data_IF_621927761723
#
_entry.id   IF_621927761723
#
_cell.length_a   1.000
_cell.length_b   1.000
_cell.length_c   1.000
_cell.angle_alpha   90.00
_cell.angle_beta   90.00
_cell.angle_gamma   90.00
#
_symmetry.space_group_name_H-M   'P 1'
#
loop_
_entity.id
_entity.type
_entity.pdbx_description
1 polymer ?
#
# COMPACT_ATOMS: atom_id res chain seq x y z
N UNK A 1 -16.67 -51.33 33.53
CA UNK A 1 -15.32 -50.97 33.07
C UNK A 1 -15.80 -50.21 31.92
N UNK A 2 -15.82 -48.77 32.25
CA UNK A 2 -15.96 -47.36 30.97
C UNK A 2 -16.42 -47.33 30.29
N UNK A 3 -18.04 -46.10 31.17
CA UNK A 3 -18.70 -45.36 30.44
C UNK A 3 -18.00 -44.13 30.04
N UNK A 4 -18.07 -43.28 29.17
CA UNK A 4 -18.52 -41.84 29.07
C UNK A 4 -17.25 -41.18 28.73
N UNK A 5 -17.13 -40.46 27.69
CA UNK A 5 -16.59 -39.01 27.22
C UNK A 5 -15.08 -38.44 27.61
N UNK A 6 -14.53 -37.86 26.44
CA UNK A 6 -14.12 -36.69 25.94
C UNK A 6 -14.46 -36.21 25.00
N UNK A 7 -15.02 -34.97 25.21
CA UNK A 7 -15.62 -33.88 24.72
C UNK A 7 -14.44 -32.56 25.18
N UNK A 8 -14.19 -32.05 23.89
CA UNK A 8 -14.07 -30.51 23.72
C UNK A 8 -12.50 -30.37 24.26
N UNK A 9 -11.78 -29.81 22.88
CA UNK A 9 -11.51 -28.06 22.59
C UNK A 9 -10.12 -27.25 23.49
N UNK A 10 -9.17 -27.67 22.85
CA UNK A 10 -8.32 -26.17 23.10
C UNK A 10 -7.51 -26.16 20.85
N UNK A 11 -7.97 -25.41 20.55
CA UNK A 11 -8.41 -23.88 20.47
C UNK A 11 -7.01 -22.82 20.67
N UNK A 12 -5.99 -23.56 19.14
CA UNK A 12 -5.32 -22.56 19.09
C UNK A 12 -5.60 -20.96 17.90
N UNK A 13 -6.23 -20.36 18.72
CA UNK A 13 -6.48 -18.84 18.62
C UNK A 13 -6.56 -18.66 17.22
N UNK A 14 -7.29 -18.08 16.72
CA UNK A 14 -7.54 -17.28 15.40
C UNK A 14 -7.03 -15.73 15.58
N UNK A 15 -6.31 -15.59 14.75
CA UNK A 15 -6.70 -14.04 14.32
C UNK A 15 -5.97 -13.64 13.04
N UNK A 16 -6.87 -12.94 12.38
CA UNK A 16 -6.25 -12.17 10.96
C UNK A 16 -7.88 -12.29 10.59
N UNK A 17 -9.37 -11.64 9.99
CA UNK A 17 -9.85 -11.46 9.55
C UNK A 17 -9.65 -11.97 7.90
N UNK A 18 -10.44 -12.68 7.40
CA UNK A 18 -10.59 -12.57 5.63
C UNK A 18 -10.69 -11.38 5.27
N UNK A 19 -9.83 -10.64 5.54
CA UNK A 19 -10.12 -8.75 4.45
C UNK A 19 -9.28 -9.28 3.76
N UNK A 20 -10.22 -9.51 2.64
CA UNK A 20 -9.53 -9.35 1.04
C UNK A 20 -8.48 -8.00 1.51
N UNK A 21 -7.42 -8.34 0.66
CA UNK A 21 -5.83 -7.21 1.20
C UNK A 21 -6.67 -5.50 -0.11
N UNK A 22 -6.38 -4.52 0.24
CA UNK A 22 -6.86 -3.31 -0.09
C UNK A 22 -5.59 -2.29 -0.34
N UNK A 23 -5.98 -1.87 -1.40
CA UNK A 23 -5.08 -1.25 -1.87
C UNK A 23 -5.14 0.08 -1.97
N UNK A 24 -4.63 1.35 -1.55
CA UNK A 24 -5.33 2.56 -1.55
C UNK A 24 -3.91 3.38 -2.41
N UNK A 25 -4.60 3.68 -3.68
CA UNK A 25 -3.49 4.55 -4.80
C UNK A 25 -3.83 5.65 -4.70
N UNK A 26 -2.89 6.79 -4.58
CA UNK A 26 -3.17 8.69 -4.18
C UNK A 26 -2.59 8.99 -5.55
N UNK A 27 -3.25 9.54 -6.09
CA UNK A 27 -2.96 10.01 -7.30
C UNK A 27 -2.59 9.59 -8.52
N UNK A 28 -2.98 8.68 -8.96
CA UNK A 28 -2.51 7.52 -9.47
C UNK A 28 -3.83 6.92 -11.23
N UNK A 29 -3.25 7.77 -12.19
CA UNK A 29 -3.94 7.96 -13.23
C UNK A 29 -4.51 6.85 -13.63
N UNK A 30 -5.55 6.84 -14.53
CA UNK A 30 -5.96 5.40 -15.46
C UNK A 30 -5.31 4.77 -16.45
N UNK A 31 -4.43 5.28 -17.01
CA UNK A 31 -3.25 4.30 -17.70
C UNK A 31 -2.40 3.27 -16.94
N UNK A 32 -2.03 3.64 -15.25
CA UNK A 32 -1.34 3.41 -14.46
C UNK A 32 -2.60 2.26 -13.92
N UNK A 33 -3.45 2.73 -13.01
CA UNK A 33 -4.42 1.58 -13.07
C UNK A 33 -5.37 0.50 -13.96
N UNK A 34 -5.10 0.63 -15.36
CA UNK A 34 -5.44 -0.46 -15.99
C UNK A 34 -4.43 -1.64 -16.11
N UNK A 35 -3.31 -1.13 -15.65
CA UNK A 35 -1.49 -2.17 -15.21
C UNK A 35 -1.34 -2.50 -14.55
N UNK A 36 -2.41 -2.12 -13.53
CA UNK A 36 -2.75 -2.89 -11.99
C UNK A 36 -3.94 -3.71 -11.62
N UNK A 37 -4.87 -2.87 -12.45
CA UNK A 37 -5.98 -4.41 -12.12
C UNK A 37 -6.33 -4.98 -13.29
N UNK A 38 -5.31 -5.25 -14.03
CA UNK A 38 -5.22 -6.58 -14.96
C UNK A 38 -5.48 -8.03 -14.47
N UNK A 39 -4.64 -7.75 -13.22
CA UNK A 39 -4.74 -8.87 -12.98
C UNK A 39 -5.49 -8.68 -11.16
N UNK A 40 -6.11 -10.15 -11.04
CA UNK A 40 -6.98 -10.50 -9.68
C UNK A 40 -6.77 -10.08 -8.55
N UNK A 41 -6.22 -8.93 -7.87
CA UNK A 41 -5.66 -8.37 -7.43
C UNK A 41 -6.44 -7.61 -6.24
N UNK A 42 -5.52 -7.02 -5.46
CA UNK A 42 -6.29 -6.49 -4.02
C UNK A 42 -7.36 -5.25 -4.67
N UNK A 43 -8.25 -5.12 -3.55
CA UNK A 43 -9.69 -4.16 -3.90
C UNK A 43 -8.75 -2.77 -3.89
N UNK A 44 -9.20 -2.08 -5.38
CA UNK A 44 -8.14 -0.92 -5.06
C UNK A 44 -9.27 0.04 -4.78
N UNK A 45 -8.94 1.18 -4.23
CA UNK A 45 -9.44 2.27 -3.40
C UNK A 45 -8.45 3.98 -4.10
N UNK A 46 -9.09 4.41 -4.98
CA UNK A 46 -9.00 5.87 -5.57
C UNK A 46 -8.92 7.03 -4.53
N UNK A 47 -7.98 7.71 -4.55
CA UNK A 47 -7.57 8.88 -3.68
C UNK A 47 -6.80 10.21 -4.42
N UNK A 48 -7.18 11.66 -4.26
CA UNK A 48 -6.48 12.07 -4.40
C UNK A 48 -5.30 12.47 -3.07
N UNK A 49 -4.23 13.31 -3.27
CA UNK A 49 -3.12 13.24 -2.43
C UNK A 49 -3.90 14.72 -1.38
N UNK A 50 -4.82 15.68 -1.76
CA UNK A 50 -5.69 16.63 -1.22
C UNK A 50 -6.89 16.04 -0.37
N UNK A 51 -7.25 15.11 -0.48
CA UNK A 51 -8.19 14.58 -0.20
C UNK A 51 -7.97 13.36 0.84
N UNK A 52 -6.55 12.67 1.52
CA UNK A 52 -6.15 12.43 2.15
C UNK A 52 -6.23 12.77 3.71
N UNK A 53 -7.20 11.44 4.36
CA UNK A 53 -7.18 12.28 5.99
C UNK A 53 -7.44 10.79 6.71
N UNK A 54 -7.51 11.28 7.68
CA UNK A 54 -7.54 9.99 8.60
C UNK A 54 -8.73 9.01 8.55
N UNK A 55 -9.81 9.87 8.18
CA UNK A 55 -11.35 9.20 8.51
C UNK A 55 -10.95 8.34 7.10
N UNK A 56 -10.51 8.69 5.73
CA UNK A 56 -10.77 8.14 4.91
C UNK A 56 -9.61 6.67 4.97
N UNK A 57 -8.18 6.73 5.83
CA UNK A 57 -7.42 5.65 6.00
C UNK A 57 -8.17 4.66 7.12
N UNK A 58 -9.29 5.34 8.17
CA UNK A 58 -9.81 3.99 9.11
C UNK A 58 -11.23 3.50 8.66
N UNK A 59 -11.36 4.57 7.11
CA UNK A 59 -12.79 3.48 6.17
C UNK A 59 -12.03 2.32 5.69
N UNK A 60 -11.23 2.75 5.20
CA UNK A 60 -10.32 2.15 4.23
C UNK A 60 -9.47 0.77 4.81
N UNK A 61 -8.51 1.34 5.51
CA UNK A 61 -7.82 -0.04 6.17
C UNK A 61 -6.97 -0.34 5.12
N UNK A 62 -6.72 0.40 4.57
CA UNK A 62 -5.40 -0.50 3.37
C UNK A 62 -4.28 -0.82 4.45
N UNK A 63 -4.04 -1.96 3.54
CA UNK A 63 -2.64 -2.69 4.09
C UNK A 63 -1.88 -2.66 2.94
N UNK A 64 -2.42 -1.70 1.76
CA UNK A 64 -0.49 -1.03 0.76
C UNK A 64 -0.75 0.42 -0.07
N UNK A 65 -0.32 1.26 0.44
CA UNK A 65 -0.22 3.12 -0.20
C UNK A 65 0.30 3.01 -1.56
N UNK A 66 -0.10 2.78 -3.04
CA UNK A 66 0.39 3.12 -3.54
C UNK A 66 0.30 4.91 -3.92
N UNK A 67 1.50 4.79 -4.73
CA UNK A 67 1.80 6.38 -4.82
C UNK A 67 2.63 6.99 -6.34
N UNK A 68 2.23 7.74 -7.15
CA UNK A 68 3.72 7.98 -8.16
C UNK A 68 5.09 8.89 -7.34
N UNK A 69 6.10 8.71 -7.63
CA UNK A 69 7.32 9.27 -6.63
C UNK A 69 7.16 10.27 -6.99
N UNK A 70 6.51 11.12 -8.01
CA UNK A 70 6.26 12.77 -8.40
C UNK A 70 4.40 12.70 -8.70
N UNK A 71 4.48 13.36 -7.94
CA UNK A 71 3.00 14.10 -8.46
C UNK A 71 2.48 15.26 -8.48
N UNK A 72 1.19 15.67 -8.80
CA UNK A 72 0.91 17.26 -8.92
C UNK A 72 0.70 17.86 -7.77
N UNK A 73 1.97 18.41 -7.07
CA UNK A 73 1.80 19.19 -5.78
C UNK A 73 1.80 18.49 -4.96
N UNK A 74 2.60 17.29 -4.50
CA UNK A 74 3.72 16.19 -3.15
C UNK A 74 4.54 15.25 -4.15
N UNK A 75 5.28 15.34 -3.64
CA UNK A 75 6.27 14.46 -3.63
C UNK A 75 6.36 13.05 -2.76
N UNK A 76 6.81 11.69 -2.94
CA UNK A 76 6.59 10.79 -2.24
C UNK A 76 6.75 10.65 -0.75
N UNK A 77 7.89 11.92 -0.55
CA UNK A 77 8.04 12.05 1.08
C UNK A 77 7.24 13.24 1.91
N UNK A 78 6.35 13.78 0.94
CA UNK A 78 5.05 14.45 1.42
C UNK A 78 4.27 13.62 2.10
N UNK A 79 4.01 12.62 0.89
CA UNK A 79 3.08 11.35 1.12
C UNK A 79 3.31 10.43 2.55
N UNK A 80 4.44 10.34 2.36
CA UNK A 80 5.27 9.30 3.63
C UNK A 80 4.86 10.18 4.83
N UNK A 81 5.14 11.64 4.74
CA UNK A 81 5.19 12.58 6.41
C UNK A 81 3.83 12.29 6.33
N UNK A 82 2.85 12.98 5.45
CA UNK A 82 1.43 12.95 5.54
C UNK A 82 0.47 11.69 6.26
N UNK A 83 1.15 10.39 5.52
CA UNK A 83 0.86 9.34 6.15
C UNK A 83 1.24 8.97 7.94
N UNK A 84 2.29 9.37 8.21
CA UNK A 84 2.82 9.04 9.14
C UNK A 84 1.97 10.16 10.34
N UNK A 85 1.80 11.35 10.00
CA UNK A 85 0.98 11.96 10.90
C UNK A 85 -0.30 11.85 11.10
N UNK A 86 -0.74 10.90 9.81
CA UNK A 86 -1.95 10.32 9.90
C UNK A 86 -2.59 8.81 10.61
N UNK A 87 -1.28 8.07 11.31
CA UNK A 87 -0.78 7.30 11.86
C UNK A 87 -0.61 5.86 11.06
N UNK A 88 -0.46 5.97 9.78
CA UNK A 88 -0.27 5.28 9.03
C UNK A 88 1.23 4.62 9.06
N UNK A 89 1.03 3.21 9.31
CA UNK A 89 2.45 2.69 9.34
C UNK A 89 2.47 1.34 8.26
N UNK A 90 1.59 1.15 7.69
CA UNK A 90 1.61 0.30 6.65
C UNK A 90 2.72 -0.01 5.26
N UNK A 91 2.90 -0.74 4.11
CA UNK A 91 3.57 -0.41 2.99
C UNK A 91 3.33 0.51 2.20
N UNK A 92 4.37 1.61 2.13
CA UNK A 92 4.28 2.45 0.83
C UNK A 92 4.51 2.09 -0.17
N UNK A 93 4.44 1.95 -1.63
CA UNK A 93 5.08 1.98 -2.82
C UNK A 93 5.16 3.05 -3.88
N UNK A 94 6.25 3.23 -3.79
CA UNK A 94 6.67 4.44 -4.81
C UNK A 94 6.51 4.24 -6.57
N UNK A 95 5.34 4.36 -7.72
CA UNK A 95 5.41 4.17 -9.13
C UNK A 95 6.52 4.97 -9.58
N UNK A 96 7.52 4.53 -10.35
CA UNK A 96 8.32 5.31 -11.09
C UNK A 96 8.59 5.14 -11.81
N UNK A 97 9.21 5.43 -12.93
CA UNK A 97 9.93 4.71 -14.31
C UNK A 97 11.48 4.63 -13.82
N UNK A 98 12.42 3.98 -14.55
CA UNK A 98 13.47 3.78 -14.28
C UNK A 98 14.71 4.89 -14.20
N UNK A 99 15.20 4.87 -12.62
CA UNK A 99 15.89 5.88 -12.31
C UNK A 99 17.23 5.78 -12.27
N UNK A 100 17.97 5.97 -12.16
CA UNK A 100 19.56 6.36 -12.63
C UNK A 100 20.67 5.54 -11.31
N UNK A 101 19.67 5.91 -9.90
CA UNK A 101 20.04 5.49 -8.61
C UNK A 101 18.76 5.28 -7.79
N UNK A 102 17.91 4.12 -8.29
CA UNK A 102 16.61 3.81 -7.20
C UNK A 102 16.99 3.38 -5.74
N UNK A 103 18.62 3.83 -5.52
CA UNK A 103 18.56 3.16 -3.89
C UNK A 103 18.86 4.21 -3.20
N UNK A 104 19.18 4.66 -3.44
CA UNK A 104 19.56 6.84 -3.15
C UNK A 104 17.77 6.94 -3.10
N UNK A 105 17.11 7.19 -3.12
CA UNK A 105 15.67 7.70 -3.28
C UNK A 105 15.17 6.72 -2.22
N UNK A 106 15.11 5.46 -1.69
CA UNK A 106 15.10 4.41 -0.95
C UNK A 106 15.00 4.51 -0.16
N UNK A 107 16.72 5.38 0.32
CA UNK A 107 17.57 5.58 1.51
C UNK A 107 16.86 6.72 2.19
N UNK A 108 16.96 7.72 0.98
CA UNK A 108 16.84 8.51 1.28
C UNK A 108 15.05 9.00 2.73
N UNK A 109 14.38 8.06 1.54
CA UNK A 109 12.68 8.36 2.16
C UNK A 109 12.64 7.75 3.47
N UNK A 110 13.24 6.55 3.58
CA UNK A 110 13.51 5.59 4.58
C UNK A 110 14.37 5.94 5.78
N UNK A 111 15.01 7.17 5.88
CA UNK A 111 15.97 8.07 6.46
C UNK A 111 15.16 8.89 7.22
N UNK A 112 14.10 9.56 6.50
CA UNK A 112 13.35 10.07 6.99
C UNK A 112 11.92 10.36 7.74
N UNK A 113 11.33 8.70 7.10
CA UNK A 113 10.37 8.49 7.43
C UNK A 113 10.33 7.09 8.15
N UNK A 114 11.06 6.47 9.51
CA UNK A 114 11.36 5.46 9.99
C UNK A 114 9.97 4.73 10.29
N UNK A 115 8.86 5.30 10.13
CA UNK A 115 7.83 4.27 10.44
C UNK A 115 6.78 4.12 9.99
N UNK A 116 7.69 3.83 8.22
CA UNK A 116 6.86 3.52 6.83
C UNK A 116 7.83 2.21 6.64
N UNK A 117 7.34 0.92 5.73
CA UNK A 117 7.96 0.04 5.12
C UNK A 117 7.71 1.01 4.07
N UNK A 118 8.51 1.64 3.01
CA UNK A 118 8.65 2.38 2.05
C UNK A 118 9.50 1.27 0.72
N UNK A 119 9.41 1.57 -0.83
CA UNK A 119 9.87 1.02 -1.14
C UNK A 119 9.77 1.35 -3.22
N UNK A 120 10.21 1.00 -3.78
CA UNK A 120 9.46 1.33 -5.36
C UNK A 120 9.44 0.31 -6.37
N UNK A 121 8.24 0.69 -6.70
CA UNK A 121 7.40 -0.40 -7.96
C UNK A 121 8.16 0.72 -9.74
N UNK A 122 9.30 -0.19 -10.07
CA UNK A 122 9.63 0.12 -11.14
C UNK A 122 8.72 -0.32 -12.51
N UNK A 123 8.29 0.71 -13.30
CA UNK A 123 7.39 0.50 -14.36
C UNK A 123 8.09 0.90 -15.51
N UNK A 124 8.51 -0.51 -15.70
CA UNK A 124 9.18 0.01 -17.55
C UNK A 124 8.03 0.51 -18.10
N UNK A 125 8.51 1.43 -19.32
CA UNK A 125 7.87 1.89 -20.59
C UNK A 125 6.83 1.21 -21.11
N UNK A 126 5.57 1.38 -21.77
CA UNK A 126 4.96 0.37 -22.63
C UNK A 126 5.83 0.02 -23.72
N UNK A 127 6.13 -0.83 -24.23
CA UNK A 127 6.79 -1.39 -25.26
C UNK A 127 6.29 -0.51 -26.73
N UNK A 128 7.00 -0.03 -27.40
CA UNK A 128 6.53 0.58 -28.50
C UNK A 128 5.94 -0.15 -29.27
N UNK A 129 4.83 0.25 -29.16
CA UNK A 129 3.44 -0.55 -30.08
C UNK A 129 2.43 -1.14 -29.53
N UNK A 130 1.99 -1.14 -28.11
CA UNK A 130 0.88 -1.36 -27.90
C UNK A 130 0.07 0.11 -28.03
#
# INVERSE_FOLDING_TARGET
MTIDSDSAAAGRSGHGAEHEPRCLAVEVGPAMLARLTGQAGPALVLTRYVTLDASLLARVMPDLVIAPLFGPGFDILDLAQRLMVLGYRGPLRALTRPLPDPGAVIAEVRGHCRGIDFDLIILAPPAPGD
#
